data_IF_638181750686
#
_entry.id   IF_638181750686
#
_cell.length_a   1.000
_cell.length_b   1.000
_cell.length_c   1.000
_cell.angle_alpha   90.00
_cell.angle_beta   90.00
_cell.angle_gamma   90.00
#
_symmetry.space_group_name_H-M   'P 1'
#
loop_
_entity.id
_entity.type
_entity.pdbx_description
1 polymer ?
#
# COMPACT_ATOMS: atom_id res chain seq x y z
N UNK A 1 20.95 -1.27 8.24
CA UNK A 1 20.66 -0.59 9.35
C UNK A 1 20.01 -1.50 10.27
N UNK A 2 19.87 -1.74 11.25
CA UNK A 2 18.93 -2.17 12.30
C UNK A 2 18.64 -1.38 12.86
N UNK A 3 16.93 -1.59 12.70
CA UNK A 3 15.72 -0.88 13.01
C UNK A 3 15.54 -0.96 14.37
N UNK A 4 15.59 0.07 15.65
CA UNK A 4 15.23 0.24 17.10
C UNK A 4 13.61 -0.21 17.42
N UNK A 5 13.42 -1.02 18.28
CA UNK A 5 11.80 -1.04 17.99
C UNK A 5 11.09 -1.61 17.02
N UNK A 6 11.70 -2.10 16.46
CA UNK A 6 10.76 -3.07 15.15
C UNK A 6 9.70 -3.59 15.10
N UNK A 7 9.00 -3.60 16.41
CA UNK A 7 7.98 -4.45 17.12
C UNK A 7 7.06 -3.31 16.72
N UNK A 8 7.58 -1.99 17.19
CA UNK A 8 6.43 -0.57 16.97
C UNK A 8 6.39 -0.57 15.96
N UNK A 9 7.30 -0.55 15.04
CA UNK A 9 7.41 -0.22 13.51
C UNK A 9 7.18 -0.12 12.83
N UNK A 10 7.06 -2.30 12.88
CA UNK A 10 5.71 -3.06 12.27
C UNK A 10 4.39 -2.75 12.65
N UNK A 11 4.30 -2.35 13.77
CA UNK A 11 2.80 -2.13 13.52
C UNK A 11 2.31 -0.84 12.89
N UNK A 12 3.20 -0.14 13.72
CA UNK A 12 2.99 1.02 12.44
C UNK A 12 2.46 0.92 11.19
N UNK A 13 3.68 0.04 10.48
CA UNK A 13 3.68 0.18 9.09
C UNK A 13 2.45 -0.62 8.57
N UNK A 14 1.98 -1.57 9.20
CA UNK A 14 0.79 -2.47 9.15
C UNK A 14 -0.41 -1.58 9.05
N UNK A 15 -0.06 -0.13 10.27
CA UNK A 15 -1.65 0.85 10.09
C UNK A 15 -1.61 1.08 8.72
N UNK A 16 -0.32 2.26 8.50
CA UNK A 16 -0.06 3.16 7.33
C UNK A 16 -0.78 2.04 6.03
N UNK A 17 -0.24 0.98 6.24
CA UNK A 17 -1.13 0.17 4.77
C UNK A 17 -2.01 -0.32 4.89
N UNK A 18 -2.58 -0.90 5.61
CA UNK A 18 -3.36 -1.56 6.23
C UNK A 18 -5.00 -0.78 6.19
N UNK A 19 -5.21 0.42 7.38
CA UNK A 19 -5.69 1.08 7.14
C UNK A 19 -6.52 1.56 5.68
N UNK A 20 -5.90 1.99 5.02
CA UNK A 20 -6.28 2.66 3.87
C UNK A 20 -7.32 1.70 3.09
N UNK A 21 -6.38 0.07 2.93
CA UNK A 21 -7.50 -0.66 2.51
C UNK A 21 -8.55 -1.25 3.23
N UNK A 22 -8.66 -1.27 4.69
CA UNK A 22 -9.51 -1.24 5.31
C UNK A 22 -10.72 -0.46 5.15
N UNK A 23 -10.29 0.93 5.13
CA UNK A 23 -11.78 2.03 4.78
C UNK A 23 -12.04 2.35 3.34
N UNK A 24 -11.64 1.97 2.53
CA UNK A 24 -11.63 2.32 0.84
C UNK A 24 -12.62 0.39 0.74
N UNK A 25 -12.13 -0.66 1.34
CA UNK A 25 -13.07 -1.87 0.85
C UNK A 25 -14.49 -1.88 1.95
N UNK A 26 -14.70 -0.94 2.70
CA UNK A 26 -15.45 -0.81 3.43
C UNK A 26 -16.74 0.23 2.43
N UNK A 27 -15.67 1.20 1.85
CA UNK A 27 -16.32 2.45 1.17
C UNK A 27 -16.70 2.18 -0.06
N UNK A 28 -16.36 1.12 -0.32
CA UNK A 28 -16.77 0.20 -1.77
C UNK A 28 -17.85 -0.67 -1.57
N UNK A 29 -17.71 -1.22 -0.56
CA UNK A 29 -19.02 -2.45 -0.52
C UNK A 29 -18.30 -3.89 -0.64
N UNK A 30 -16.83 -3.38 -0.74
CA UNK A 30 -16.35 -5.35 -0.90
C UNK A 30 -16.51 -6.28 0.39
N UNK A 31 -17.08 -5.64 1.14
CA UNK A 31 -17.15 -6.56 2.88
C UNK A 31 -18.71 -6.93 2.52
N UNK A 32 -19.42 -6.23 1.86
CA UNK A 32 -20.93 -6.61 1.60
C UNK A 32 -21.06 -7.90 0.35
N UNK A 33 -20.00 -7.47 -0.81
CA UNK A 33 -20.24 -8.36 -2.35
C UNK A 33 -18.73 -8.23 -2.21
N UNK A 34 -18.34 -9.41 -2.09
CA UNK A 34 -16.62 -9.66 -2.36
C UNK A 34 -16.75 -10.27 -3.82
N UNK A 35 -16.03 -9.11 -4.48
CA UNK A 35 -15.52 -9.89 -6.23
C UNK A 35 -14.32 -9.13 -6.26
N UNK A 36 -13.33 -10.26 -7.16
CA UNK A 36 -11.78 -9.83 -7.59
C UNK A 36 -11.58 -8.78 -8.13
N UNK A 37 -12.57 -8.51 -8.72
CA UNK A 37 -12.53 -7.19 -9.48
C UNK A 37 -12.55 -5.64 -8.34
N UNK A 38 -13.54 -5.82 -7.55
CA UNK A 38 -13.64 -4.82 -6.46
C UNK A 38 -11.93 -4.74 -5.48
N UNK A 39 -11.92 -5.88 -5.31
CA UNK A 39 -10.71 -6.28 -4.07
C UNK A 39 -9.58 -5.30 -4.61
N UNK A 40 -9.41 -5.86 -6.27
CA UNK A 40 -8.17 -5.45 -6.79
C UNK A 40 -8.44 -3.66 -7.22
N UNK A 41 -9.70 -2.65 -7.44
CA UNK A 41 -9.93 -1.68 -7.52
C UNK A 41 -9.50 -0.96 -6.29
N UNK A 42 -9.83 -1.79 -4.63
CA UNK A 42 -9.78 -1.00 -3.63
C UNK A 42 -8.70 -0.71 -2.98
N UNK A 43 -7.39 -2.33 -3.87
CA UNK A 43 -6.49 -2.18 -3.07
C UNK A 43 -5.86 -0.90 -4.11
N UNK A 44 -6.23 -0.63 -5.18
CA UNK A 44 -5.56 0.33 -6.48
C UNK A 44 -5.52 1.83 -5.70
N UNK A 45 -7.03 2.06 -4.91
CA UNK A 45 -7.47 3.39 -5.05
C UNK A 45 -6.78 3.54 -3.57
N UNK A 46 -6.12 2.56 -2.52
CA UNK A 46 -5.62 2.58 -1.19
C UNK A 46 -4.43 2.94 -1.68
N UNK A 47 -3.45 2.46 -2.98
CA UNK A 47 -2.34 2.31 -2.95
C UNK A 47 -2.02 4.28 -3.37
N UNK A 48 -3.21 5.04 -3.58
CA UNK A 48 -2.98 6.71 -3.54
C UNK A 48 -2.69 7.41 -2.32
N UNK A 49 -3.87 7.16 -1.58
CA UNK A 49 -3.63 7.26 0.02
C UNK A 49 -2.59 6.67 0.30
N UNK A 50 -1.74 5.66 0.38
CA UNK A 50 -0.54 5.21 0.91
C UNK A 50 0.85 5.92 0.25
N UNK A 51 0.75 6.37 -1.02
CA UNK A 51 1.73 7.00 -1.58
C UNK A 51 1.69 8.72 -1.35
N UNK A 52 0.45 9.42 -0.92
CA UNK A 52 0.63 10.34 0.04
C UNK A 52 0.98 10.21 1.40
N UNK A 53 0.85 8.78 2.06
CA UNK A 53 1.34 8.76 3.39
C UNK A 53 2.97 8.89 3.38
N UNK A 54 3.62 7.98 1.86
CA UNK A 54 4.89 7.96 1.88
C UNK A 54 5.61 9.13 1.70
N UNK A 55 5.47 9.93 1.20
CA UNK A 55 5.85 11.61 0.66
C UNK A 55 5.35 12.00 1.89
N UNK A 56 4.53 12.36 2.59
CA UNK A 56 4.31 12.98 3.99
C UNK A 56 5.66 12.15 4.98
N UNK A 57 5.78 10.90 5.12
CA UNK A 57 7.14 10.24 5.79
C UNK A 57 8.49 11.12 5.63
N UNK A 58 8.38 10.95 4.12
CA UNK A 58 9.96 11.22 3.44
C UNK A 58 10.04 13.04 4.19
N UNK A 59 8.94 13.42 4.08
CA UNK A 59 8.92 15.02 4.09
C UNK A 59 9.23 15.04 5.95
N UNK A 60 8.63 14.47 6.81
CA UNK A 60 8.88 14.52 8.03
C UNK A 60 10.23 14.26 8.02
N UNK A 61 10.40 13.29 7.97
CA UNK A 61 12.38 12.64 8.16
C UNK A 61 13.22 13.49 7.47
N UNK A 62 12.83 14.56 6.27
CA UNK A 62 14.04 15.35 6.13
C UNK A 62 13.77 16.71 6.76
N UNK A 63 12.60 17.33 7.09
CA UNK A 63 12.70 18.34 8.22
C UNK A 63 13.21 17.87 9.44
N UNK A 64 12.89 16.74 10.32
CA UNK A 64 13.31 16.58 11.32
C UNK A 64 15.11 16.26 11.23
N UNK A 65 15.98 15.79 10.11
CA UNK A 65 16.58 15.79 9.88
C UNK A 65 17.72 17.43 9.59
N UNK A 66 16.92 18.65 8.81
CA UNK A 66 17.51 19.43 8.54
C UNK A 66 17.07 20.27 9.91
N UNK A 67 16.42 20.29 11.14
CA UNK A 67 16.10 21.21 12.40
C UNK A 67 17.21 20.34 13.45
N UNK A 68 17.93 19.35 13.09
CA UNK A 68 18.92 18.60 14.39
C UNK A 68 18.64 18.31 15.21
N UNK A 69 16.86 17.98 15.41
CA UNK A 69 16.50 17.71 16.51
C UNK A 69 17.20 16.13 16.28
N UNK A 70 17.15 15.41 17.22
CA UNK A 70 17.86 13.96 17.95
C UNK A 70 16.87 13.08 16.80
N UNK A 71 17.38 12.74 15.98
CA UNK A 71 16.34 12.01 14.62
C UNK A 71 15.90 10.59 15.19
N UNK A 72 14.56 11.04 15.52
CA UNK A 72 13.34 9.67 16.36
C UNK A 72 13.72 8.53 15.20
N UNK A 73 14.55 7.57 16.08
CA UNK A 73 14.86 6.50 15.62
C UNK A 73 13.58 5.60 14.93
N UNK A 74 11.92 5.54 15.65
CA UNK A 74 11.26 5.42 15.15
C UNK A 74 10.67 5.89 13.78
N UNK A 75 10.97 7.28 13.75
CA UNK A 75 10.15 7.69 12.64
C UNK A 75 11.15 7.43 11.63
N UNK A 76 12.47 7.25 11.45
CA UNK A 76 13.57 7.04 10.81
C UNK A 76 12.94 5.74 9.98
N UNK A 77 12.44 4.84 10.88
CA UNK A 77 12.52 3.10 11.11
C UNK A 77 11.34 3.03 10.21
N UNK A 78 10.15 3.84 10.77
CA UNK A 78 9.00 3.70 10.27
C UNK A 78 8.83 4.15 8.63
N UNK A 79 9.52 5.17 8.11
CA UNK A 79 9.90 5.60 6.86
C UNK A 79 10.15 4.62 5.99
N UNK A 80 11.36 4.19 6.56
CA UNK A 80 12.63 3.08 6.13
C UNK A 80 11.46 1.83 5.39
N UNK A 81 11.11 1.46 6.81
CA UNK A 81 10.52 0.04 6.41
C UNK A 81 8.76 0.34 5.23
N UNK A 82 8.11 1.64 5.68
CA UNK A 82 7.39 1.68 5.03
C UNK A 82 7.52 1.55 3.32
N UNK A 83 8.64 2.20 2.91
CA UNK A 83 9.22 2.27 1.97
C UNK A 83 9.96 0.94 1.14
N UNK A 84 10.29 0.29 2.08
CA UNK A 84 10.86 -0.84 1.39
C UNK A 84 9.52 -1.79 0.97
N UNK A 85 8.66 -1.92 2.22
CA UNK A 85 8.06 -3.10 2.03
C UNK A 85 6.52 -2.10 0.82
N UNK A 86 6.28 -1.48 0.96
CA UNK A 86 5.73 -0.80 -0.25
C UNK A 86 6.18 -0.93 -1.49
N UNK A 87 7.22 -0.70 -1.52
CA UNK A 87 8.09 -0.35 -3.26
C UNK A 87 8.80 -2.04 -3.61
N UNK A 88 9.31 -2.43 -2.63
CA UNK A 88 9.56 -4.22 -3.41
C UNK A 88 8.85 -5.55 -2.66
N UNK A 89 7.88 -5.43 -1.85
CA UNK A 89 6.68 -6.28 -1.40
C UNK A 89 5.65 -5.96 -2.17
N UNK A 90 5.01 -4.52 -1.67
CA UNK A 90 3.32 -4.47 -2.16
C UNK A 90 3.19 -3.98 -3.35
N UNK A 91 3.66 -3.27 -3.59
CA UNK A 91 3.94 -2.98 -5.35
C UNK A 91 3.79 -4.19 -6.45
N UNK A 92 5.11 -4.66 -6.15
CA UNK A 92 5.44 -5.59 -7.35
C UNK A 92 4.17 -6.73 -7.30
N UNK A 93 3.15 -7.10 -5.84
CA UNK A 93 2.44 -7.95 -5.80
C UNK A 93 1.26 -7.62 -6.34
N UNK A 94 1.16 -6.31 -6.52
CA UNK A 94 -0.39 -5.37 -7.09
C UNK A 94 -0.41 -5.06 -8.41
N UNK A 95 1.62 -4.86 -8.99
CA UNK A 95 1.35 -5.23 -10.79
C UNK A 95 0.76 -6.64 -10.62
N UNK A 96 1.38 -7.54 -10.69
CA UNK A 96 1.13 -8.90 -10.35
C UNK A 96 -0.89 -9.05 -10.27
N UNK A 97 -1.15 -9.14 -9.81
CA UNK A 97 -2.75 -8.70 -9.23
C UNK A 97 -3.85 -8.06 -10.26
N UNK A 98 -3.15 -6.46 -10.95
CA UNK A 98 -3.43 -6.07 -11.91
C UNK A 98 -3.41 -6.39 -13.50
N UNK A 99 -2.11 -7.67 -13.28
CA UNK A 99 -1.91 -7.82 -14.85
C UNK A 99 -2.49 -9.21 -14.88
N UNK A 100 -3.36 -10.07 -13.48
CA UNK A 100 -4.09 -11.18 -13.86
C UNK A 100 -5.70 -10.83 -14.12
N UNK A 101 -5.90 -9.72 -13.19
CA UNK A 101 -6.73 -8.80 -13.57
C UNK A 101 -7.65 -8.79 -15.14
N UNK A 102 -6.16 -8.38 -15.75
CA UNK A 102 -6.26 -8.08 -16.78
C UNK A 102 -6.20 -9.27 -18.18
N UNK A 103 -5.64 -10.27 -17.50
CA UNK A 103 -5.48 -11.55 -18.57
C UNK A 103 -7.49 -11.99 -18.41
N UNK A 104 -7.39 -12.22 -17.15
CA UNK A 104 -8.97 -12.74 -17.08
C UNK A 104 -10.27 -11.94 -17.68
N UNK A 105 -10.04 -10.55 -18.09
CA UNK A 105 -11.19 -9.63 -18.67
C UNK A 105 -10.58 -10.10 -20.10
N UNK A 106 -9.30 -10.05 -20.45
CA UNK A 106 -8.95 -10.62 -22.04
C UNK A 106 -9.94 -11.48 -22.58
N UNK A 107 -9.80 -12.82 -21.48
CA UNK A 107 -10.31 -14.25 -22.05
C UNK A 107 -11.86 -14.08 -22.14
N UNK A 108 -12.23 -13.63 -20.93
CA UNK A 108 -14.06 -13.20 -21.25
C UNK A 108 -14.34 -12.43 -22.31
N UNK A 109 -13.67 -11.73 -22.76
CA UNK A 109 -14.05 -10.56 -24.26
C UNK A 109 -13.89 -11.47 -25.11
N UNK A 110 -12.48 -12.33 -24.94
CA UNK A 110 -12.51 -13.25 -26.34
C UNK A 110 -13.87 -14.60 -26.09
N UNK A 111 -14.39 -14.69 -25.55
CA UNK A 111 -15.39 -15.98 -25.09
C UNK A 111 -16.77 -15.53 -25.71
N UNK A 112 -17.38 -14.13 -25.61
CA UNK A 112 -18.10 -13.28 -26.44
C UNK A 112 -18.20 -12.91 -27.98
N UNK A 113 -16.79 -13.10 -28.06
CA UNK A 113 -16.74 -12.87 -30.09
C UNK A 113 -16.74 -14.38 -30.75
N UNK A 114 -16.71 -15.26 -30.22
CA UNK A 114 -17.11 -16.71 -30.77
C UNK A 114 -17.91 -17.21 -30.49
N UNK A 115 -19.06 -16.37 -29.88
CA UNK A 115 -20.60 -16.84 -29.99
C UNK A 115 -21.21 -15.98 -31.16
#
# INVERSE_FOLDING_TARGET
>A
MIVPDIEIVAILVILLLGLPILWNAFKNGLVSSFSFTKLIQTINKSLKIQGVIGLLLILLAWTWNWADFNFDSLLAGTAYTFLVVGFFMYLPALLLLNFIKYLIKRKLEKSKIGE
#
